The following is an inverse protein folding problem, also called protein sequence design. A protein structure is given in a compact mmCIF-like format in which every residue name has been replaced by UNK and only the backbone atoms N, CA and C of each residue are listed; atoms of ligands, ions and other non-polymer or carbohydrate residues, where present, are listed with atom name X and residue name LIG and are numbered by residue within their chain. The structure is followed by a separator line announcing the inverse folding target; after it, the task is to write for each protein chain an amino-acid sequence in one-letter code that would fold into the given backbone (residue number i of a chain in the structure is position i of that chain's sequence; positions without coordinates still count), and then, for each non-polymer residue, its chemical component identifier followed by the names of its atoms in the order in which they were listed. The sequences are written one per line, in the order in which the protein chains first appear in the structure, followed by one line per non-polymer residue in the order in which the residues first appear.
data_IF_695592029965
#
_entry.id   IF_695592029965
#
_cell.length_a   1.000
_cell.length_b   1.000
_cell.length_c   1.000
_cell.angle_alpha   90.00
_cell.angle_beta   90.00
_cell.angle_gamma   90.00
#
_symmetry.space_group_name_H-M   'P 1'
#
loop_
_entity.id
_entity.type
_entity.pdbx_description
1 polymer ?
#
# COMPACT_ATOMS: atom_id res chain seq x y z
N UNK A 1 28.36 -0.91 -19.00
CA UNK A 1 28.62 -0.36 -18.04
C UNK A 1 28.65 -0.98 -16.56
N UNK A 2 29.84 -1.09 -15.33
CA UNK A 2 29.92 -1.53 -14.58
C UNK A 2 28.98 -1.74 -13.28
N UNK A 3 28.67 -2.49 -12.69
CA UNK A 3 27.51 -2.53 -11.63
C UNK A 3 27.66 -1.09 -10.89
N UNK A 4 28.81 -0.62 -10.50
CA UNK A 4 29.29 0.33 -10.01
C UNK A 4 28.81 1.17 -10.10
N UNK A 5 28.85 1.87 -11.34
CA UNK A 5 28.26 2.89 -12.15
C UNK A 5 26.87 3.26 -11.89
N UNK A 6 26.23 1.96 -11.87
CA UNK A 6 24.46 2.44 -11.80
C UNK A 6 24.52 2.75 -10.26
N UNK A 7 25.17 1.79 -9.58
CA UNK A 7 24.75 2.52 -7.91
C UNK A 7 25.40 4.17 -8.05
N UNK A 8 26.36 4.77 -7.93
CA UNK A 8 26.86 5.74 -8.17
C UNK A 8 25.43 6.86 -9.05
N UNK A 9 25.07 6.40 -10.07
CA UNK A 9 23.99 7.47 -10.99
C UNK A 9 22.58 7.57 -10.14
N UNK A 10 22.28 6.56 -9.25
CA UNK A 10 21.29 6.24 -8.09
C UNK A 10 21.42 7.03 -6.64
N UNK A 11 22.55 7.23 -6.85
CA UNK A 11 22.85 8.13 -5.31
C UNK A 11 22.89 7.06 -4.02
N UNK A 12 23.38 6.05 -4.52
CA UNK A 12 22.44 4.79 -3.38
C UNK A 12 24.34 4.02 -2.95
N UNK A 13 24.43 3.75 -1.49
CA UNK A 13 25.36 3.03 -0.93
C UNK A 13 26.26 2.03 -1.80
N UNK A 14 27.41 2.23 -2.03
CA UNK A 14 28.42 1.13 -2.57
C UNK A 14 29.03 0.39 -1.11
N UNK A 15 28.77 -0.71 -1.43
CA UNK A 15 29.16 -1.74 -0.52
C UNK A 15 30.11 -3.05 -1.31
N UNK A 16 31.61 -3.15 -0.66
CA UNK A 16 32.29 -4.22 -1.51
C UNK A 16 31.96 -5.48 -0.61
N UNK A 17 31.56 -5.63 0.39
CA UNK A 17 31.37 -6.70 1.58
C UNK A 17 30.59 -6.53 2.58
N UNK A 18 30.03 -7.73 3.24
CA UNK A 18 29.30 -7.71 4.55
C UNK A 18 29.44 -6.96 5.48
N UNK A 19 30.58 -6.48 6.18
CA UNK A 19 31.06 -5.38 7.30
C UNK A 19 30.92 -4.06 6.45
N UNK A 20 31.24 -3.96 5.23
CA UNK A 20 30.68 -2.26 4.93
C UNK A 20 29.12 -2.16 5.04
N UNK A 21 28.57 -3.06 4.46
CA UNK A 21 26.79 -3.03 4.77
C UNK A 21 26.68 -3.22 5.78
N UNK A 22 27.03 -3.71 7.11
CA UNK A 22 26.64 -3.71 8.04
C UNK A 22 26.82 -2.24 9.03
N UNK A 23 27.88 -1.61 8.78
CA UNK A 23 28.66 -0.19 9.11
C UNK A 23 27.84 0.45 9.11
N UNK A 24 27.32 0.68 7.88
CA UNK A 24 26.07 1.43 7.16
C UNK A 24 25.16 1.52 7.86
N UNK A 25 24.12 0.32 7.57
CA UNK A 25 23.03 0.13 8.72
C UNK A 25 23.03 0.43 10.13
N UNK A 26 24.80 0.27 10.41
CA UNK A 26 24.92 0.54 12.07
C UNK A 26 23.97 -0.02 13.11
N UNK A 27 24.38 -1.64 12.61
CA UNK A 27 24.09 -2.65 13.57
C UNK A 27 25.25 -3.51 14.12
N UNK A 28 25.54 -4.30 15.40
CA UNK A 28 26.33 -4.81 15.79
C UNK A 28 26.43 -6.28 15.38
N UNK A 29 27.43 -6.82 15.15
CA UNK A 29 28.14 -7.86 14.26
C UNK A 29 27.39 -8.92 14.00
N UNK A 30 27.09 -9.34 16.20
CA UNK A 30 26.00 -9.98 16.55
C UNK A 30 24.70 -10.35 16.32
N UNK A 31 24.26 -9.28 16.31
CA UNK A 31 23.13 -9.21 15.87
C UNK A 31 23.05 -8.88 14.19
N UNK A 32 23.57 -8.86 13.23
CA UNK A 32 23.35 -8.44 11.68
C UNK A 32 23.37 -9.60 11.31
N UNK A 33 24.52 -10.89 11.83
CA UNK A 33 24.82 -12.23 11.59
C UNK A 33 23.44 -13.22 11.56
N UNK A 34 23.12 -12.51 12.97
CA UNK A 34 21.86 -13.20 13.60
C UNK A 34 20.69 -13.01 12.51
N UNK A 35 20.72 -12.05 11.86
CA UNK A 35 19.27 -10.95 10.89
C UNK A 35 19.56 -12.28 9.78
N UNK A 36 20.78 -12.03 9.39
CA UNK A 36 21.17 -13.12 7.98
C UNK A 36 21.06 -14.49 8.25
N UNK A 37 21.24 -15.27 9.05
CA UNK A 37 20.92 -16.87 8.96
C UNK A 37 19.65 -17.18 9.70
N UNK A 38 19.08 -16.23 10.25
CA UNK A 38 17.67 -16.32 11.74
C UNK A 38 16.97 -15.60 11.37
N UNK A 39 16.52 -14.81 10.68
CA UNK A 39 16.17 -13.44 10.27
C UNK A 39 14.11 -14.01 10.66
N UNK A 40 13.87 -15.19 10.40
CA UNK A 40 12.25 -15.78 10.77
C UNK A 40 12.19 -16.14 12.17
N UNK A 41 13.30 -15.99 12.89
CA UNK A 41 13.11 -16.06 14.68
C UNK A 41 12.78 -14.57 14.77
N UNK A 42 13.08 -13.50 14.19
CA UNK A 42 12.42 -12.28 14.08
C UNK A 42 11.57 -11.28 13.94
N UNK A 43 10.24 -11.75 13.56
CA UNK A 43 8.88 -11.94 13.30
C UNK A 43 8.11 -12.18 14.03
N UNK A 44 6.77 -12.18 14.49
CA UNK A 44 5.90 -11.84 15.37
C UNK A 44 4.70 -12.08 14.41
N UNK A 45 3.95 -13.64 13.98
CA UNK A 45 2.71 -13.27 13.34
C UNK A 45 1.45 -12.87 14.56
N UNK A 46 0.36 -11.70 13.85
CA UNK A 46 -0.45 -11.26 14.30
C UNK A 46 -1.74 -11.45 13.61
N UNK A 47 -2.79 -11.77 14.18
CA UNK A 47 -3.82 -12.15 13.30
C UNK A 47 -5.24 -10.26 13.49
N UNK A 48 -5.27 -10.24 12.14
CA UNK A 48 -6.53 -9.34 12.57
C UNK A 48 -7.75 -9.60 11.84
N UNK A 49 -9.05 -9.16 11.95
CA UNK A 49 -10.01 -9.51 10.91
C UNK A 49 -10.12 -8.76 9.74
N UNK A 50 -10.64 -9.08 8.53
CA UNK A 50 -10.75 -8.69 7.09
C UNK A 50 -11.69 -7.84 7.18
N UNK A 51 -11.80 -6.83 6.69
CA UNK A 51 -13.63 -6.16 6.67
C UNK A 51 -14.25 -7.16 6.03
N UNK A 52 -14.04 -7.90 5.04
CA UNK A 52 -15.27 -8.70 4.72
C UNK A 52 -15.29 -10.36 5.25
N UNK A 53 -15.04 -10.63 6.22
CA UNK A 53 -14.97 -11.43 7.38
C UNK A 53 -13.46 -12.16 6.54
N UNK A 54 -13.22 -13.28 7.49
CA UNK A 54 -11.75 -13.99 7.79
C UNK A 54 -10.79 -13.29 8.72
N UNK A 55 -9.68 -13.80 8.55
CA UNK A 55 -8.10 -13.54 9.01
C UNK A 55 -7.22 -13.51 7.75
N UNK A 56 -6.40 -11.99 8.55
CA UNK A 56 -5.29 -12.05 7.81
C UNK A 56 -4.04 -11.75 8.79
N UNK A 57 -3.43 -12.81 8.31
CA UNK A 57 -2.24 -13.04 9.51
C UNK A 57 -0.88 -11.76 8.96
N UNK A 58 -0.51 -10.99 9.92
CA UNK A 58 0.68 -10.06 9.58
C UNK A 58 2.17 -10.54 10.46
N UNK A 59 3.17 -10.68 9.38
CA UNK A 59 4.35 -11.10 10.13
C UNK A 59 4.97 -9.72 10.44
N UNK A 60 4.96 -9.84 11.49
CA UNK A 60 5.53 -8.19 12.25
C UNK A 60 7.13 -8.06 12.28
N UNK A 61 7.64 -7.58 11.99
CA UNK A 61 9.69 -8.08 12.71
C UNK A 61 9.71 -7.02 13.65
N UNK A 62 10.75 -7.47 14.41
CA UNK A 62 10.96 -7.10 15.44
C UNK A 62 11.87 -5.41 15.79
N UNK A 63 11.82 -4.81 16.57
CA UNK A 63 11.91 -3.35 16.73
C UNK A 63 13.27 -3.17 15.93
N UNK A 64 14.22 -3.95 16.28
CA UNK A 64 15.75 -4.00 15.90
C UNK A 64 15.92 -4.27 14.31
N UNK A 65 15.31 -5.60 13.60
CA UNK A 65 14.81 -5.75 12.29
C UNK A 65 14.35 -4.99 11.76
N UNK A 66 13.21 -4.24 12.33
CA UNK A 66 12.47 -2.92 11.04
C UNK A 66 13.48 -1.73 11.40
N UNK A 67 14.11 -1.59 12.21
CA UNK A 67 14.75 -0.55 12.18
C UNK A 67 16.32 -0.48 10.82
N UNK A 68 16.51 -1.57 10.71
CA UNK A 68 17.34 -2.30 9.81
C UNK A 68 16.45 -1.80 8.00
N UNK A 69 15.15 -2.74 8.34
CA UNK A 69 14.17 -2.34 6.86
C UNK A 69 14.52 -1.05 6.73
N UNK A 70 14.00 -0.35 7.77
CA UNK A 70 13.61 1.33 7.15
C UNK A 70 14.60 2.07 7.05
N UNK A 71 16.29 1.82 7.37
CA UNK A 71 17.24 2.00 6.84
C UNK A 71 17.78 1.66 5.32
N UNK A 72 17.52 0.42 5.18
CA UNK A 72 17.04 -0.12 3.24
C UNK A 72 16.11 0.51 2.70
N UNK A 73 14.86 0.74 3.35
CA UNK A 73 13.85 1.43 2.67
C UNK A 73 14.27 3.13 2.17
N UNK A 74 15.13 3.88 2.80
CA UNK A 74 15.14 5.27 3.33
C UNK A 74 16.43 5.41 2.51
N UNK A 75 17.48 4.73 2.71
CA UNK A 75 19.11 4.92 1.91
C UNK A 75 19.05 4.52 0.60
N UNK A 76 18.44 3.26 0.24
CA UNK A 76 18.42 2.63 -1.05
C UNK A 76 17.12 2.17 -2.13
N UNK A 77 15.67 1.94 -1.18
CA UNK A 77 14.77 1.32 -2.39
C UNK A 77 13.84 2.81 -2.68
N UNK A 78 13.58 4.14 -2.02
CA UNK A 78 12.95 5.24 -1.88
C UNK A 78 14.39 6.37 -3.51
N UNK A 79 15.05 5.72 -3.67
CA UNK A 79 16.23 6.24 -4.58
C UNK A 79 15.78 5.29 -5.75
N UNK A 80 15.24 4.80 -5.67
CA UNK A 80 15.09 3.59 -6.94
C UNK A 80 13.77 4.11 -7.32
N UNK A 81 13.65 4.29 -8.74
CA UNK A 81 12.30 4.35 -9.57
C UNK A 81 11.41 3.39 -9.73
N UNK A 82 10.48 3.89 -8.99
CA UNK A 82 8.99 2.51 -9.41
C UNK A 82 8.07 3.14 -10.60
N UNK A 83 7.72 2.30 -11.09
CA UNK A 83 6.56 2.75 -12.41
C UNK A 83 5.52 3.74 -12.39
N UNK A 84 5.40 4.66 -12.91
CA UNK A 84 4.19 5.80 -12.52
C UNK A 84 3.23 5.09 -12.05
N UNK A 85 2.68 4.60 -12.98
CA UNK A 85 1.47 3.33 -12.64
C UNK A 85 1.25 2.94 -11.45
N UNK A 86 2.37 2.56 -10.68
CA UNK A 86 2.04 1.99 -8.88
C UNK A 86 2.03 3.44 -8.48
N UNK A 87 0.63 3.47 -8.08
CA UNK A 87 -0.12 4.09 -7.15
C UNK A 87 0.62 4.32 -5.54
N UNK A 88 -0.13 2.76 -5.43
CA UNK A 88 0.19 1.94 -4.10
C UNK A 88 1.44 2.52 -3.53
N UNK A 89 1.61 2.63 -2.36
CA UNK A 89 2.94 2.44 -1.34
C UNK A 89 4.01 3.27 -1.80
N UNK A 90 3.85 4.46 -2.69
CA UNK A 90 4.67 5.77 -2.63
C UNK A 90 4.60 6.70 -1.72
N UNK A 91 5.58 7.19 -1.55
CA UNK A 91 5.80 8.75 -0.77
C UNK A 91 5.16 9.58 -1.77
N UNK A 92 4.64 10.24 -1.38
CA UNK A 92 3.88 11.55 -1.51
C UNK A 92 2.17 11.13 -3.00
N UNK A 93 2.00 9.61 -2.94
CA UNK A 93 0.55 9.38 -3.85
C UNK A 93 -0.47 8.94 -2.76
N UNK A 94 -1.19 9.49 -3.43
CA UNK A 94 -2.79 8.78 -2.45
C UNK A 94 -3.68 8.33 -3.13
N UNK A 95 -4.77 7.64 -2.54
CA UNK A 95 -5.73 7.05 -2.61
C UNK A 95 -7.02 7.63 -3.76
N UNK A 96 -6.46 9.33 -3.53
CA UNK A 96 -7.03 10.26 -4.37
C UNK A 96 -6.55 9.97 -5.63
N UNK A 97 -5.26 10.40 -5.86
CA UNK A 97 -4.48 10.60 -6.93
C UNK A 97 -4.18 8.98 -7.40
N UNK A 98 -4.38 8.04 -6.90
CA UNK A 98 -4.81 6.41 -7.85
C UNK A 98 -6.75 6.55 -8.37
N UNK A 99 -7.39 7.30 -8.04
CA UNK A 99 -9.02 7.07 -8.14
C UNK A 99 -8.78 8.35 -9.23
N UNK A 100 -8.19 9.36 -9.34
CA UNK A 100 -8.27 10.76 -10.10
C UNK A 100 -8.21 10.41 -11.27
N UNK A 101 -7.17 9.17 -11.81
CA UNK A 101 -6.78 9.12 -13.32
C UNK A 101 -7.92 7.74 -13.91
N UNK A 102 -9.30 7.35 -12.68
CA UNK A 102 -9.89 6.87 -13.46
C UNK A 102 -11.60 7.78 -13.31
N UNK A 103 -11.52 8.86 -13.44
CA UNK A 103 -12.47 10.02 -12.89
C UNK A 103 -13.10 9.83 -14.47
N UNK A 104 -14.55 9.71 -14.47
CA UNK A 104 -15.69 9.82 -15.89
C UNK A 104 -15.39 8.90 -16.89
N UNK A 105 -15.00 7.93 -16.19
CA UNK A 105 -14.87 6.77 -17.50
C UNK A 105 -16.00 5.86 -17.25
N UNK A 106 -16.45 5.71 -18.68
CA UNK A 106 -17.19 5.29 -18.82
C UNK A 106 -17.33 3.56 -18.60
N UNK A 107 -16.79 2.88 -18.45
CA UNK A 107 -16.20 1.20 -18.40
C UNK A 107 -15.20 1.08 -17.37
N UNK A 108 -14.95 0.28 -16.08
CA UNK A 108 -13.71 -0.06 -15.31
C UNK A 108 -13.29 -1.51 -15.43
N UNK A 109 -12.50 -1.94 -15.42
CA UNK A 109 -12.57 -3.44 -14.99
C UNK A 109 -11.46 -3.26 -13.71
N UNK A 110 -11.72 -4.16 -12.88
CA UNK A 110 -10.98 -3.93 -11.68
C UNK A 110 -10.23 -5.82 -11.53
N UNK A 111 -9.09 -5.78 -11.41
CA UNK A 111 -8.18 -6.87 -11.32
C UNK A 111 -7.43 -6.83 -9.92
N UNK A 112 -7.48 -8.32 -9.41
CA UNK A 112 -6.57 -8.47 -8.23
C UNK A 112 -5.75 -9.28 -7.92
N UNK A 113 -4.21 -9.05 -7.56
CA UNK A 113 -3.20 -10.19 -7.64
C UNK A 113 -3.61 -10.77 -6.35
N UNK A 114 -3.70 -12.30 -6.17
CA UNK A 114 -3.64 -13.27 -5.72
C UNK A 114 -2.13 -13.35 -4.95
N UNK A 115 -2.46 -13.21 -3.44
CA UNK A 115 -1.26 -13.51 -2.77
C UNK A 115 -0.03 -12.53 -2.94
N UNK A 116 -0.66 -11.65 -3.36
CA UNK A 116 0.38 -10.88 -3.77
C UNK A 116 1.96 -10.49 -3.43
N UNK A 117 2.02 -10.21 -1.69
CA UNK A 117 3.29 -10.28 -0.83
C UNK A 117 4.09 -11.40 -1.24
N UNK A 118 3.32 -12.78 -0.95
CA UNK A 118 3.71 -14.29 -0.76
C UNK A 118 4.16 -14.26 -1.97
N UNK A 119 3.75 -14.17 -3.48
CA UNK A 119 3.96 -14.51 -4.46
C UNK A 119 5.47 -14.05 -4.92
N UNK A 120 5.74 -12.92 -4.19
CA UNK A 120 7.09 -12.20 -4.41
C UNK A 120 8.27 -12.89 -3.22
N UNK A 121 9.20 -13.57 -4.03
CA UNK A 121 9.87 -14.52 -3.21
C UNK A 121 11.50 -14.27 -3.24
N UNK A 122 12.17 -14.60 -2.53
CA UNK A 122 13.73 -14.27 -2.22
C UNK A 122 14.26 -14.24 -3.42
N UNK A 123 14.35 -14.78 -4.34
CA UNK A 123 15.11 -15.05 -5.38
C UNK A 123 14.55 -13.85 -6.52
N UNK A 124 13.57 -13.12 -6.34
CA UNK A 124 12.75 -11.67 -6.97
C UNK A 124 13.47 -11.14 -6.33
N UNK A 125 13.50 -10.74 -4.98
CA UNK A 125 13.93 -9.88 -3.86
C UNK A 125 15.54 -9.22 -4.00
N UNK A 126 16.65 -10.90 -4.43
CA UNK A 126 17.79 -11.00 -4.58
C UNK A 126 17.92 -10.59 -5.96
N UNK A 127 16.93 -10.85 -6.67
CA UNK A 127 18.00 -10.22 -8.43
C UNK A 127 17.51 -9.04 -8.37
N UNK A 128 16.68 -8.21 -7.81
CA UNK A 128 16.08 -6.73 -7.66
C UNK A 128 17.61 -6.10 -7.34
N UNK A 129 18.55 -6.53 -5.95
CA UNK A 129 19.21 -6.22 -5.38
C UNK A 129 20.27 -5.80 -6.02
N UNK A 130 20.92 -7.69 -6.83
CA UNK A 130 21.49 -7.72 -8.01
C UNK A 130 21.60 -6.74 -9.48
N UNK A 131 20.52 -6.92 -9.36
CA UNK A 131 20.23 -5.99 -10.85
C UNK A 131 20.31 -4.50 -10.60
N UNK A 132 20.45 -3.81 -9.48
CA UNK A 132 20.68 -2.64 -8.78
C UNK A 132 22.40 -2.00 -9.30
N UNK A 133 23.18 -3.37 -9.29
CA UNK A 133 24.67 -3.15 -8.78
C UNK A 133 25.00 -3.91 -7.90
N UNK A 134 24.47 -4.63 -7.29
CA UNK A 134 25.43 -5.01 -5.82
C UNK A 134 25.57 -6.23 -5.86
N UNK A 135 27.00 -6.54 -5.36
CA UNK A 135 27.77 -7.89 -5.49
C UNK A 135 26.67 -9.51 -4.46
N UNK A 136 26.84 -10.39 -4.91
CA UNK A 136 25.90 -11.75 -4.73
C UNK A 136 25.72 -11.50 -3.16
N UNK A 137 26.66 -11.24 -2.70
CA UNK A 137 26.78 -11.82 -1.38
C UNK A 137 25.84 -10.74 -0.38
N UNK A 138 26.39 -9.31 -1.05
CA UNK A 138 25.44 -8.15 -0.13
C UNK A 138 24.06 -8.10 -0.97
N UNK A 139 23.65 -8.49 -2.24
CA UNK A 139 22.42 -8.46 -2.15
C UNK A 139 22.03 -9.48 -1.52
N UNK A 140 22.31 -10.77 -1.67
CA UNK A 140 21.77 -11.78 -0.78
C UNK A 140 21.45 -11.08 0.62
N UNK A 141 22.60 -10.91 1.03
CA UNK A 141 21.83 -9.84 2.82
C UNK A 141 20.62 -9.43 2.68
N UNK A 142 21.03 -7.91 1.84
CA UNK A 142 20.33 -7.25 2.03
C UNK A 142 18.53 -7.91 1.79
N UNK A 143 18.43 -9.11 0.63
CA UNK A 143 17.25 -9.95 0.59
C UNK A 143 16.77 -10.71 1.92
N UNK A 144 17.66 -11.53 2.68
CA UNK A 144 17.57 -11.80 3.49
C UNK A 144 16.90 -11.19 4.97
N UNK A 145 17.41 -9.60 4.88
CA UNK A 145 16.65 -8.80 5.65
C UNK A 145 15.97 -8.48 5.44
N UNK A 146 14.98 -8.26 4.46
CA UNK A 146 13.96 -7.81 3.70
C UNK A 146 12.87 -9.25 4.22
N UNK A 147 12.73 -10.67 3.95
CA UNK A 147 11.84 -11.50 3.78
C UNK A 147 11.74 -12.41 5.12
N UNK A 148 10.65 -12.73 4.73
CA UNK A 148 10.36 -13.80 5.65
C UNK A 148 10.19 -15.13 5.62
N UNK A 149 10.48 -16.43 5.80
CA UNK A 149 10.35 -17.53 5.43
C UNK A 149 10.71 -17.59 3.89
N UNK A 150 11.49 -16.95 3.14
CA UNK A 150 11.54 -16.76 1.67
C UNK A 150 10.66 -15.90 0.71
N UNK A 151 9.55 -15.18 1.33
CA UNK A 151 8.61 -14.40 0.80
C UNK A 151 8.57 -12.94 1.53
N UNK A 152 7.93 -12.11 1.03
CA UNK A 152 7.90 -10.80 0.95
C UNK A 152 6.70 -10.95 2.53
N UNK A 153 7.21 -10.18 3.69
CA UNK A 153 6.01 -10.51 4.57
C UNK A 153 4.94 -9.37 4.62
N UNK A 154 3.81 -9.33 5.14
CA UNK A 154 2.73 -8.15 5.35
C UNK A 154 3.41 -7.70 6.52
N UNK A 155 3.67 -6.88 6.70
CA UNK A 155 3.76 -5.90 8.03
C UNK A 155 5.31 -5.54 8.17
N UNK A 156 6.35 -5.83 7.52
CA UNK A 156 7.75 -5.23 7.13
C UNK A 156 7.60 -3.69 6.47
N UNK A 157 8.62 -2.93 6.94
CA UNK A 157 8.37 -1.59 5.88
C UNK A 157 9.19 -1.79 4.80
N UNK A 158 10.22 -2.55 4.21
CA UNK A 158 10.14 -2.48 2.76
C UNK A 158 9.52 -3.27 1.87
N UNK A 159 8.71 -4.30 2.22
CA UNK A 159 8.01 -5.37 1.47
C UNK A 159 7.19 -4.06 0.58
N UNK A 160 6.22 -3.04 1.04
CA UNK A 160 5.51 -2.74 0.14
C UNK A 160 6.23 -1.79 -1.24
N UNK A 161 7.24 -1.11 -0.62
CA UNK A 161 8.26 -0.86 -2.08
C UNK A 161 8.68 -1.53 -2.95
N UNK A 162 9.51 -3.00 -2.51
CA UNK A 162 10.13 -3.65 -2.92
C UNK A 162 9.16 -4.92 -3.90
N UNK A 163 7.47 -4.62 -2.88
CA UNK A 163 6.65 -5.04 -4.12
C UNK A 163 6.49 -4.23 -5.45
N UNK A 164 6.33 -3.42 -5.36
CA UNK A 164 6.10 -2.19 -6.62
C UNK A 164 7.67 -2.34 -7.65
N UNK A 165 8.61 -2.28 -6.91
CA UNK A 165 10.09 -2.34 -7.90
C UNK A 165 10.28 -3.65 -8.50
N UNK A 166 9.66 -5.00 -7.96
CA UNK A 166 9.43 -6.14 -8.49
C UNK A 166 8.64 -6.34 -9.92
N UNK A 167 7.09 -5.22 -9.67
CA UNK A 167 6.71 -5.27 -10.52
C UNK A 167 6.77 -4.27 -11.39
N UNK A 168 7.55 -3.20 -11.89
CA UNK A 168 7.87 -2.39 -12.44
C UNK A 168 8.25 -2.87 -13.79
N UNK A 169 8.70 -3.85 -14.66
CA UNK A 169 8.53 -4.15 -15.68
C UNK A 169 6.99 -5.17 -16.24
N UNK A 170 6.23 -6.03 -15.48
CA UNK A 170 4.72 -5.81 -15.20
C UNK A 170 3.99 -4.33 -15.48
N UNK A 171 4.11 -3.49 -14.97
CA UNK A 171 3.57 -2.33 -14.81
C UNK A 171 3.80 -1.53 -16.35
N UNK A 172 4.82 -1.85 -16.74
CA UNK A 172 5.18 -1.19 -18.08
C UNK A 172 4.94 -1.46 -19.15
N UNK A 173 4.71 -3.45 -19.08
CA UNK A 173 3.62 -3.50 -20.18
C UNK A 173 2.14 -3.53 -20.07
N UNK A 174 1.61 -3.37 -19.31
CA UNK A 174 0.28 -3.29 -18.92
C UNK A 174 0.00 -1.82 -19.39
N UNK A 175 0.94 -0.63 -18.91
CA UNK A 175 0.71 0.57 -19.30
C UNK A 175 1.06 1.16 -20.68
N UNK A 176 1.79 0.22 -21.06
CA UNK A 176 2.12 0.33 -22.59
C UNK A 176 1.00 0.05 -23.61
N UNK A 177 0.66 -1.40 -22.85
CA UNK A 177 -0.52 -2.24 -23.63
C UNK A 177 -1.88 -1.03 -23.63
N UNK A 178 -2.35 -0.31 -22.33
CA UNK A 178 -3.31 0.18 -21.88
C UNK A 178 -3.10 1.72 -22.88
N UNK A 179 -1.92 2.28 -22.69
CA UNK A 179 -1.59 3.73 -23.62
C UNK A 179 -2.05 3.34 -25.39
N UNK A 180 -1.75 2.29 -26.10
CA UNK A 180 -1.74 1.39 -27.19
C UNK A 180 -3.38 2.13 -27.25
N UNK A 181 -4.09 1.35 -26.74
CA UNK A 181 -5.77 1.36 -26.67
C UNK A 181 -6.23 2.58 -26.49
N UNK A 182 -5.61 3.77 -25.99
CA UNK A 182 -6.14 4.71 -24.90
C UNK A 182 -7.35 4.21 -24.17
N UNK A 183 -6.40 3.36 -22.93
CA UNK A 183 -7.13 3.11 -21.80
C UNK A 183 -6.02 3.90 -20.81
N UNK A 184 -6.60 3.77 -19.58
CA UNK A 184 -6.19 4.54 -18.11
C UNK A 184 -5.77 3.42 -17.36
N UNK A 185 -4.66 3.07 -16.83
CA UNK A 185 -3.75 1.99 -15.89
C UNK A 185 -3.76 2.25 -14.51
N UNK A 186 -3.78 1.78 -13.84
CA UNK A 186 -2.85 1.92 -12.23
C UNK A 186 -2.74 0.61 -11.81
N UNK A 187 -1.75 0.67 -10.75
CA UNK A 187 -2.03 -0.24 -9.24
C UNK A 187 -1.77 0.33 -8.37
N UNK A 188 -2.64 -0.16 -7.25
CA UNK A 188 -2.52 0.30 -5.80
C UNK A 188 -2.53 -1.33 -5.39
N UNK A 189 -1.10 -0.94 -4.84
CA UNK A 189 -0.61 -2.81 -3.95
C UNK A 189 -1.18 -4.10 -5.44
N UNK A 190 -1.84 -4.49 -4.74
CA UNK A 190 -2.48 -5.87 -5.56
C UNK A 190 -3.65 -5.88 -6.48
N UNK A 191 -4.10 -4.39 -6.01
CA UNK A 191 -5.37 -4.11 -6.93
C UNK A 191 -4.73 -3.21 -8.29
N UNK A 192 -5.40 -3.93 -9.59
CA UNK A 192 -5.24 -3.19 -10.61
C UNK A 192 -6.43 -2.46 -10.85
N UNK A 193 -6.55 -1.60 -11.52
CA UNK A 193 -7.69 -1.16 -12.46
C UNK A 193 -7.20 -0.35 -13.57
N UNK A 194 -8.33 -0.96 -14.48
CA UNK A 194 -8.07 -0.23 -16.16
C UNK A 194 -8.96 0.53 -16.06
N UNK A 195 -9.18 1.27 -16.88
CA UNK A 195 -10.59 2.32 -17.20
C UNK A 195 -10.62 3.00 -18.61
N UNK A 196 -11.51 3.32 -19.62
CA UNK A 196 -12.08 3.54 -21.00
C UNK A 196 -13.23 4.05 -21.20
N UNK A 197 -13.26 4.91 -22.24
CA UNK A 197 -14.53 5.64 -22.50
C UNK A 197 -15.45 4.61 -23.91
N UNK A 198 -15.15 3.11 -24.04
CA UNK A 198 -15.46 2.18 -24.94
C UNK A 198 -15.27 1.19 -23.79
N UNK A 199 -15.93 0.05 -23.99
CA UNK A 199 -15.90 -1.28 -23.85
C UNK A 199 -14.39 -1.89 -23.97
N UNK A 200 -14.26 -2.32 -22.62
CA UNK A 200 -12.61 -2.24 -22.22
C UNK A 200 -12.51 -3.94 -22.04
N UNK A 201 -13.65 -4.78 -21.42
CA UNK A 201 -13.52 -6.02 -20.61
C UNK A 201 -12.81 -7.12 -21.64
N UNK A 202 -12.14 -6.80 -22.62
CA UNK A 202 -11.76 -8.15 -23.75
C UNK A 202 -10.51 -7.85 -23.47
N UNK A 203 -9.84 -7.01 -22.75
CA UNK A 203 -8.14 -6.82 -22.38
C UNK A 203 -8.03 -7.65 -21.20
N UNK A 204 -8.87 -8.15 -20.51
CA UNK A 204 -8.53 -8.72 -19.30
C UNK A 204 -7.71 -10.08 -19.24
N UNK A 205 -8.00 -10.89 -20.69
CA UNK A 205 -7.79 -12.10 -21.16
C UNK A 205 -5.88 -12.08 -21.35
N UNK A 206 -5.69 -10.73 -22.00
CA UNK A 206 -4.32 -10.46 -22.72
C UNK A 206 -3.62 -9.66 -21.22
N UNK A 207 -4.22 -8.99 -19.86
CA UNK A 207 -3.63 -8.68 -19.15
C UNK A 207 -3.33 -9.87 -17.86
N UNK A 208 -4.11 -10.47 -17.71
CA UNK A 208 -4.19 -12.11 -17.12
C UNK A 208 -2.82 -12.80 -17.61
N UNK A 209 -2.66 -12.88 -19.31
CA UNK A 209 -1.37 -13.28 -19.46
C UNK A 209 -0.08 -12.63 -19.56
N UNK A 210 -0.02 -11.26 -19.66
CA UNK A 210 1.11 -10.52 -18.96
C UNK A 210 1.11 -10.65 -17.52
N UNK A 211 0.44 -10.64 -16.44
CA UNK A 211 0.65 -11.10 -14.96
C UNK A 211 0.85 -12.55 -14.65
N UNK A 212 0.30 -13.86 -15.53
CA UNK A 212 1.29 -15.17 -15.82
C UNK A 212 2.73 -15.13 -16.14
N UNK A 213 3.16 -14.27 -17.45
CA UNK A 213 4.92 -14.17 -17.26
C UNK A 213 5.31 -13.68 -16.68
N UNK A 214 4.97 -13.14 -15.57
CA UNK A 214 6.39 -12.46 -14.14
C UNK A 214 5.59 -13.14 -12.69
N UNK A 215 5.37 -14.86 -12.95
CA UNK A 215 4.58 -15.66 -12.12
C UNK A 215 4.23 -15.32 -11.50
N UNK A 216 2.89 -13.89 -11.54
CA UNK A 216 1.94 -13.99 -10.56
C UNK A 216 0.42 -14.34 -10.78
N UNK A 217 -0.26 -14.28 -10.42
CA UNK A 217 -1.62 -15.18 -10.55
C UNK A 217 -3.43 -13.96 -9.89
N UNK A 218 -4.09 -14.13 -11.15
CA UNK A 218 -5.09 -13.29 -10.78
C UNK A 218 -5.99 -13.74 -10.29
N UNK A 219 -6.94 -13.15 -8.88
CA UNK A 219 -8.07 -13.56 -8.18
C UNK A 219 -9.18 -13.10 -9.12
N UNK A 220 -9.59 -14.30 -9.58
CA UNK A 220 -10.76 -14.21 -10.53
C UNK A 220 -12.43 -14.20 -9.47
N UNK A 221 -12.16 -13.92 -8.73
CA UNK A 221 -13.96 -13.71 -7.66
C UNK A 221 -13.53 -12.62 -7.14
N UNK A 222 -12.51 -11.74 -7.16
CA UNK A 222 -12.62 -10.30 -7.26
C UNK A 222 -12.32 -9.35 -8.35
N UNK A 223 -12.18 -10.01 -9.55
CA UNK A 223 -12.55 -9.50 -10.70
C UNK A 223 -13.70 -8.72 -10.86
N UNK A 224 -13.65 -7.49 -11.10
CA UNK A 224 -14.92 -6.53 -11.33
C UNK A 224 -15.37 -5.96 -12.39
N UNK A 225 -16.24 -5.88 -13.49
CA UNK A 225 -16.50 -5.25 -14.52
C UNK A 225 -17.73 -4.23 -13.95
N UNK A 226 -17.18 -2.84 -14.13
CA UNK A 226 -18.21 -1.43 -14.25
C UNK A 226 -18.96 -0.99 -15.07
N UNK A 227 -19.79 -1.14 -15.69
CA UNK A 227 -20.65 -0.64 -17.17
C UNK A 227 -21.00 1.26 -17.05
N UNK A 228 -21.78 0.96 -17.85
CA UNK A 228 -22.32 2.63 -17.99
C UNK A 228 -23.65 3.10 -17.11
N UNK A 229 -23.87 3.65 -16.12
CA UNK A 229 -24.42 3.21 -15.22
C UNK A 229 -24.65 2.61 -13.64
N UNK A 230 -23.19 2.04 -13.86
CA UNK A 230 -22.93 1.39 -12.70
C UNK A 230 -22.45 2.26 -11.50
N UNK A 231 -22.15 2.26 -10.54
CA UNK A 231 -21.56 2.76 -9.55
C UNK A 231 -20.17 2.81 -9.59
N UNK A 232 -19.50 3.48 -9.78
CA UNK A 232 -17.60 3.31 -9.71
C UNK A 232 -17.02 3.67 -8.74
N UNK A 233 -16.20 2.73 -8.25
CA UNK A 233 -15.61 2.83 -6.66
C UNK A 233 -14.69 1.92 -6.88
N UNK A 234 -13.00 3.04 -7.27
CA UNK A 234 -11.37 2.91 -7.34
C UNK A 234 -11.01 3.69 -5.77
N UNK A 235 -10.34 2.29 -5.00
CA UNK A 235 -9.47 2.87 -3.87
C UNK A 235 -10.70 2.85 -3.03
N UNK A 236 -11.66 3.73 -2.64
CA UNK A 236 -12.28 3.34 -1.22
C UNK A 236 -13.27 4.75 -2.01
N UNK A 237 -12.83 5.46 -3.18
CA UNK A 237 -13.68 6.53 -3.72
C UNK A 237 -14.31 6.38 -4.71
N UNK A 238 -15.81 7.61 -4.94
CA UNK A 238 -16.48 7.31 -6.08
C UNK A 238 -15.77 8.66 -7.05
N UNK A 239 -15.85 7.43 -8.57
CA UNK A 239 -15.23 7.98 -9.52
C UNK A 239 -16.10 8.01 -10.71
N UNK A 240 -17.55 8.48 -10.70
CA UNK A 240 -18.56 9.04 -11.68
C UNK A 240 -18.66 9.67 -12.41
N UNK A 241 -18.82 11.29 -11.26
CA UNK A 241 -18.63 12.33 -11.75
C UNK A 241 -17.82 13.19 -11.54
N UNK A 242 -17.38 12.91 -9.89
CA UNK A 242 -16.65 14.07 -9.46
C UNK A 242 -15.97 13.02 -8.58
N UNK A 243 -14.99 12.95 -7.77
CA UNK A 243 -14.33 12.36 -6.66
C UNK A 243 -15.13 12.54 -5.39
N UNK A 244 -15.63 11.28 -5.20
CA UNK A 244 -16.59 11.77 -3.54
C UNK A 244 -16.75 10.65 -2.83
N UNK A 245 -16.54 10.71 -1.45
CA UNK A 245 -16.79 9.63 -0.24
C UNK A 245 -18.29 8.62 -0.55
N UNK A 246 -18.28 7.18 -0.41
CA UNK A 246 -19.33 7.02 -0.45
C UNK A 246 -20.43 7.58 0.27
N UNK A 247 -21.68 7.70 -0.01
CA UNK A 247 -22.75 8.17 1.14
C UNK A 247 -22.75 7.81 2.22
N UNK A 248 -22.37 6.43 2.73
CA UNK A 248 -22.23 5.52 3.62
C UNK A 248 -21.67 6.38 4.51
N UNK A 249 -20.36 6.53 4.33
CA UNK A 249 -19.49 7.19 4.90
C UNK A 249 -19.63 8.31 5.67
N UNK A 250 -20.50 9.45 4.70
CA UNK A 250 -21.08 10.75 5.35
C UNK A 250 -22.10 11.03 6.51
N UNK A 251 -23.01 9.65 5.83
CA UNK A 251 -24.28 9.24 6.98
C UNK A 251 -24.19 8.55 7.93
N UNK A 252 -23.06 8.09 7.98
CA UNK A 252 -22.17 7.20 9.52
C UNK A 252 -22.07 8.19 10.27
N UNK A 253 -20.62 9.05 9.60
CA UNK A 253 -20.18 10.15 10.55
C UNK A 253 -21.31 11.01 10.97
N UNK A 254 -22.28 11.47 10.47
CA UNK A 254 -23.43 12.53 10.61
C UNK A 254 -23.87 11.61 11.93
N UNK A 255 -24.49 10.46 11.93
CA UNK A 255 -25.02 9.63 12.44
C UNK A 255 -24.21 9.32 13.97
N UNK A 256 -23.17 9.60 13.79
CA UNK A 256 -22.45 9.59 15.36
C UNK A 256 -22.39 10.98 15.73
N UNK A 257 -22.22 11.81 14.67
CA UNK A 257 -21.99 13.57 15.60
C UNK A 257 -23.16 13.53 15.87
N UNK A 258 -24.78 13.17 15.75
CA UNK A 258 -26.05 13.23 16.32
C UNK A 258 -25.90 12.91 17.35
N UNK A 259 -25.87 11.50 17.45
CA UNK A 259 -26.04 11.00 18.98
C UNK A 259 -25.23 11.46 20.12
N UNK A 260 -24.12 11.63 19.55
CA UNK A 260 -22.52 12.34 20.86
C UNK A 260 -23.37 13.81 21.25
N UNK A 261 -23.80 14.39 19.94
CA UNK A 261 -24.70 15.86 20.32
C UNK A 261 -26.23 15.64 21.28
N UNK A 262 -26.43 14.90 21.63
CA UNK A 262 -27.72 14.51 21.63
C UNK A 262 -27.58 13.68 23.44
N UNK A 263 -26.87 12.72 23.25
CA UNK A 263 -26.69 11.56 24.41
C UNK A 263 -25.35 12.22 25.02
N UNK A 264 -24.67 12.70 24.43
CA UNK A 264 -22.94 12.98 25.13
C UNK A 264 -22.29 11.73 24.57
N UNK A 265 -20.98 11.79 24.76
CA UNK A 265 -20.17 10.88 24.34
C UNK A 265 -19.81 9.92 25.17
N UNK A 266 -20.02 9.76 26.28
CA UNK A 266 -20.27 8.37 27.31
C UNK A 266 -21.07 7.35 27.05
N UNK A 267 -22.83 7.67 26.73
CA UNK A 267 -24.07 7.29 26.59
C UNK A 267 -23.54 6.17 25.40
N UNK A 268 -22.84 6.94 24.40
CA UNK A 268 -22.92 6.94 22.61
C UNK A 268 -22.14 5.62 22.85
N UNK A 269 -20.76 5.65 23.92
CA UNK A 269 -19.76 4.52 23.99
C UNK A 269 -20.67 3.57 23.77
N UNK A 270 -21.36 3.57 25.34
CA UNK A 270 -21.87 2.83 26.05
C UNK A 270 -22.83 1.48 25.64
N UNK A 271 -23.74 2.75 24.37
CA UNK A 271 -24.83 2.04 23.26
C UNK A 271 -24.11 1.09 22.68
N UNK A 272 -22.47 1.97 21.98
CA UNK A 272 -22.08 0.74 20.93
C UNK A 272 -21.45 -0.29 21.57
N UNK A 273 -21.21 -0.52 22.38
CA UNK A 273 -20.15 -1.44 23.69
C UNK A 273 -19.04 -0.98 22.74
N UNK A 274 -18.09 0.19 22.84
CA UNK A 274 -17.28 0.46 22.46
C UNK A 274 -15.97 0.45 23.73
N UNK A 275 -14.83 -0.63 23.67
CA UNK A 275 -14.04 -1.26 24.60
C UNK A 275 -12.75 -0.20 24.50
N UNK A 276 -12.40 0.37 23.75
CA UNK A 276 -11.74 1.70 23.43
C UNK A 276 -11.34 2.92 24.31
N UNK A 277 -10.51 3.75 24.70
CA UNK A 277 -10.50 5.09 24.68
C UNK A 277 -11.28 6.01 24.08
N UNK A 278 -11.65 7.19 25.20
CA UNK A 278 -12.60 8.21 24.77
C UNK A 278 -11.73 8.75 23.81
N UNK A 279 -10.24 8.96 23.45
CA UNK A 279 -9.05 9.68 22.45
C UNK A 279 -9.33 9.04 21.55
N UNK A 280 -9.35 7.26 21.41
CA UNK A 280 -9.58 6.72 20.49
C UNK A 280 -10.36 7.05 19.83
N UNK A 281 -11.35 6.55 20.13
CA UNK A 281 -12.73 7.00 19.45
C UNK A 281 -12.73 8.51 18.87
N UNK A 282 -13.05 9.43 19.87
CA UNK A 282 -12.38 10.98 19.15
C UNK A 282 -11.31 11.01 17.82
N UNK A 283 -10.23 10.43 17.59
CA UNK A 283 -9.34 10.37 16.64
C UNK A 283 -9.77 9.50 15.69
N UNK A 284 -10.92 8.45 15.62
CA UNK A 284 -11.42 7.86 14.54
C UNK A 284 -12.14 8.61 13.98
N UNK A 285 -12.92 9.53 14.35
CA UNK A 285 -14.02 10.48 14.24
C UNK A 285 -13.30 11.30 13.52
N UNK A 286 -12.33 11.90 13.70
CA UNK A 286 -11.13 13.01 13.10
C UNK A 286 -10.53 12.90 11.94
N UNK A 287 -10.12 11.21 12.07
CA UNK A 287 -9.26 10.08 11.02
C UNK A 287 -10.71 10.11 9.99
N UNK A 288 -11.82 9.98 9.91
CA UNK A 288 -13.09 9.61 9.15
C UNK A 288 -13.07 11.11 8.56
N UNK A 289 -13.42 11.85 9.21
CA UNK A 289 -13.48 13.87 8.75
C UNK A 289 -12.47 13.91 7.74
N UNK A 290 -11.02 13.53 8.49
CA UNK A 290 -9.94 14.08 7.40
C UNK A 290 -9.77 13.20 6.33
N UNK A 291 -10.68 11.79 6.46
CA UNK A 291 -10.53 10.65 5.10
C UNK A 291 -11.66 11.74 4.16
N UNK A 292 -12.24 12.41 4.72
CA UNK A 292 -13.91 13.26 3.83
C UNK A 292 -12.98 14.41 3.21
N UNK A 293 -12.04 15.12 4.12
CA UNK A 293 -11.37 16.28 3.77
C UNK A 293 -10.37 16.12 2.26
N UNK A 294 -9.70 15.36 1.90
CA UNK A 294 -8.29 14.69 1.71
C UNK A 294 -9.09 14.14 0.21
N UNK A 295 -10.64 13.80 0.52
CA UNK A 295 -11.83 13.40 -1.47
C UNK A 295 -12.44 14.97 -1.83
N UNK A 296 -13.00 15.37 -0.95
CA UNK A 296 -14.46 16.20 -0.38
C UNK A 296 -13.84 17.52 0.30
N UNK A 297 -13.04 18.54 0.03
CA UNK A 297 -12.35 19.38 0.87
C UNK A 297 -13.71 20.40 1.87
N UNK A 298 -14.45 20.84 0.96
CA UNK A 298 -15.59 21.60 2.03
C UNK A 298 -16.35 20.49 2.72
N UNK A 299 -16.67 19.42 2.43
CA UNK A 299 -17.49 18.78 3.39
C UNK A 299 -16.43 18.21 4.45
N UNK A 300 -15.19 17.95 4.32
CA UNK A 300 -14.19 17.74 5.30
C UNK A 300 -14.07 18.66 6.45
N UNK A 301 -14.16 19.53 5.73
CA UNK A 301 -14.04 21.02 7.15
C UNK A 301 -15.13 21.08 7.83
N UNK A 302 -16.36 20.89 6.81
CA UNK A 302 -17.70 20.83 7.46
C UNK A 302 -17.71 19.86 8.67
N UNK A 303 -17.07 18.61 8.30
CA UNK A 303 -17.36 17.44 9.50
C UNK A 303 -16.05 17.96 10.74
N UNK A 304 -14.74 18.52 10.31
CA UNK A 304 -13.86 18.87 11.37
C UNK A 304 -14.47 20.18 12.23
N UNK A 305 -15.19 20.95 11.96
CA UNK A 305 -15.56 22.03 12.44
C UNK A 305 -16.99 21.27 13.49
N UNK A 306 -17.65 20.59 12.96
CA UNK A 306 -18.53 20.03 14.02
C UNK A 306 -18.23 19.52 15.03
N UNK A 307 -17.04 18.52 14.85
CA UNK A 307 -16.02 17.57 15.66
C UNK A 307 -15.69 18.87 16.79
N UNK A 308 -14.71 19.91 16.65
CA UNK A 308 -14.32 21.25 17.02
C UNK A 308 -15.14 21.50 17.89
N UNK A 309 -16.39 21.66 17.70
CA UNK A 309 -17.72 22.16 18.36
C UNK A 309 -18.14 21.44 19.30
N UNK A 310 -17.73 20.02 19.58
CA UNK A 310 -17.88 19.21 20.39
C UNK A 310 -16.89 19.15 21.74
N UNK A 311 -15.97 18.44 20.79
CA UNK A 311 -14.44 18.20 21.73
C UNK A 311 -13.52 19.35 21.71
N UNK A 312 -13.83 20.71 20.84
CA UNK A 312 -12.50 21.28 21.36
C UNK A 312 -13.18 22.37 22.61
N UNK A 313 -13.96 22.33 23.24
CA UNK A 313 -14.63 23.41 23.92
C UNK A 313 -13.82 22.79 25.21
N UNK A 314 -13.57 21.94 25.70
CA UNK A 314 -13.08 20.76 26.89
C UNK A 314 -11.60 21.01 26.47
N UNK A 315 -10.97 22.25 27.02
CA UNK A 315 -9.58 22.09 27.25
C UNK A 315 -9.24 21.49 28.95
N UNK A 316 -9.27 20.11 28.31
CA UNK A 316 -8.74 19.18 29.50
C UNK A 316 -8.33 17.65 28.36
N UNK A 317 -7.27 18.02 27.57
CA UNK A 317 -6.37 17.02 27.79
C UNK A 317 -4.48 17.62 27.53
#
# INVERSE_FOLDING_TARGET
MSQLEELKKLDIPVFCNLEELRENIGTNKKFFYKVLYSHNKLYKEITIPKRNGGNRVLNVPNIALKSMQRWILDNILYKVQSDPSATGFMPMKSIVLNASIHLKKKYILKMDIKDFFPSIDFRKVRSLFFELGYNKDVATALANICVFRGQLPQGAPTSPYLANLVCRELDKRIDNLCRKYRLSYTRYADDITISGNSKIFWIKGIVEEIIRSYQFSLNNEKTIFLKPGDRKRVTGIIVNEKLSVPRSVTRNLRKEIYFIKKFGLEEHLDKNSFTGSKEQYIAHLYGVASYIKMVELTKGIFFINQLNSIFSGNEQL
#
